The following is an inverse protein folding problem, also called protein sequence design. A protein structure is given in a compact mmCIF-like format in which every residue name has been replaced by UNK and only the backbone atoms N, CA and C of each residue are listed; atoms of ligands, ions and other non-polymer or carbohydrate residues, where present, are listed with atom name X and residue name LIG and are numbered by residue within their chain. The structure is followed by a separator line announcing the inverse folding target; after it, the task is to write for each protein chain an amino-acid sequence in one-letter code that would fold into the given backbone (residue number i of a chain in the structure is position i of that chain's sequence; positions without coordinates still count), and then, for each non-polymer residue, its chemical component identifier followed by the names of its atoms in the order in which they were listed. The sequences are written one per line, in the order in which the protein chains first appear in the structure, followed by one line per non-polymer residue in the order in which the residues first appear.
data_IF_196162683140
#
_entry.id   IF_196162683140
#
_cell.length_a   1.000
_cell.length_b   1.000
_cell.length_c   1.000
_cell.angle_alpha   90.00
_cell.angle_beta   90.00
_cell.angle_gamma   90.00
#
_symmetry.space_group_name_H-M   'P 1'
#
loop_
_entity.id
_entity.type
_entity.pdbx_description
1 polymer ?
#
# COMPACT_ATOMS: atom_id res chain seq x y z
N UNK A 1 -24.13 -65.99 43.49
CA UNK A 1 -25.52 -65.71 43.33
C UNK A 1 -25.55 -64.12 43.79
N UNK A 2 -25.82 -63.06 42.51
CA UNK A 2 -26.76 -62.93 41.36
C UNK A 2 -25.71 -61.87 40.93
N UNK A 3 -24.95 -62.24 39.48
CA UNK A 3 -24.66 -61.20 38.34
C UNK A 3 -26.06 -61.32 37.64
N UNK A 4 -26.45 -60.19 37.35
CA UNK A 4 -26.40 -60.09 35.69
C UNK A 4 -27.33 -58.25 36.04
N UNK A 5 -27.07 -57.77 35.09
CA UNK A 5 -28.10 -56.84 34.20
C UNK A 5 -27.59 -55.37 34.46
N UNK A 6 -26.30 -54.60 33.56
CA UNK A 6 -26.94 -53.86 32.67
C UNK A 6 -26.33 -53.05 31.18
N UNK A 7 -26.89 -53.59 30.18
CA UNK A 7 -26.27 -53.74 29.15
C UNK A 7 -27.16 -52.42 28.66
N UNK A 8 -26.76 -51.15 28.23
CA UNK A 8 -26.88 -50.13 27.53
C UNK A 8 -26.49 -49.80 26.25
N UNK A 9 -25.85 -50.41 25.27
CA UNK A 9 -25.38 -49.71 24.28
C UNK A 9 -26.60 -48.66 23.09
N UNK A 10 -27.53 -48.54 23.85
CA UNK A 10 -28.61 -47.61 22.99
C UNK A 10 -28.40 -46.01 23.14
N UNK A 11 -27.65 -45.72 24.01
CA UNK A 11 -27.92 -44.19 24.59
C UNK A 11 -26.56 -43.48 23.80
N UNK A 12 -25.77 -44.17 23.83
CA UNK A 12 -24.25 -43.45 23.28
C UNK A 12 -24.64 -43.38 21.68
N UNK A 13 -24.94 -43.68 21.23
CA UNK A 13 -25.62 -43.81 19.51
C UNK A 13 -26.44 -42.90 19.07
N UNK A 14 -27.31 -42.10 20.06
CA UNK A 14 -28.00 -41.92 19.83
C UNK A 14 -27.38 -39.83 20.20
N UNK A 15 -26.32 -39.74 20.71
CA UNK A 15 -25.63 -38.71 21.03
C UNK A 15 -25.00 -38.47 20.07
N UNK A 16 -23.85 -39.25 19.28
CA UNK A 16 -23.09 -39.00 18.14
C UNK A 16 -23.95 -38.88 17.02
N UNK A 17 -25.35 -38.62 16.88
CA UNK A 17 -25.71 -38.36 15.67
C UNK A 17 -26.07 -37.05 15.44
N UNK A 18 -26.78 -36.42 16.81
CA UNK A 18 -26.80 -35.20 17.28
C UNK A 18 -25.82 -34.11 17.04
N UNK A 19 -24.71 -34.47 17.72
CA UNK A 19 -23.14 -33.90 17.02
C UNK A 19 -22.41 -34.15 16.12
N UNK A 20 -22.82 -34.91 14.99
CA UNK A 20 -22.85 -35.08 13.72
C UNK A 20 -23.60 -34.23 13.11
N UNK A 21 -24.79 -33.88 13.60
CA UNK A 21 -25.63 -33.22 12.42
C UNK A 21 -25.83 -31.78 12.92
N UNK A 22 -25.52 -31.46 13.92
CA UNK A 22 -24.72 -29.73 14.52
C UNK A 22 -23.60 -29.37 13.81
N UNK A 23 -22.54 -30.28 13.49
CA UNK A 23 -20.97 -30.02 12.59
C UNK A 23 -21.58 -29.48 11.27
N UNK A 24 -22.77 -29.94 10.58
CA UNK A 24 -22.77 -29.90 9.14
C UNK A 24 -23.64 -28.85 8.62
N UNK A 25 -23.74 -27.99 9.82
CA UNK A 25 -24.73 -26.24 9.70
C UNK A 25 -24.29 -25.47 9.74
N UNK A 26 -22.42 -25.56 10.06
CA UNK A 26 -21.72 -24.02 9.65
C UNK A 26 -21.27 -24.48 8.43
N UNK A 27 -21.69 -24.86 7.22
CA UNK A 27 -21.50 -24.25 6.15
C UNK A 27 -21.82 -22.81 5.85
N UNK A 28 -21.28 -21.79 6.13
CA UNK A 28 -20.93 -20.43 6.01
C UNK A 28 -21.96 -20.13 4.53
N UNK A 29 -22.98 -19.77 4.50
CA UNK A 29 -23.56 -18.97 3.36
C UNK A 29 -22.14 -17.86 4.12
N UNK A 30 -21.46 -17.63 3.02
CA UNK A 30 -20.97 -16.23 2.84
C UNK A 30 -21.89 -15.26 2.50
N UNK A 31 -23.04 -14.80 3.11
CA UNK A 31 -23.83 -14.01 2.81
C UNK A 31 -23.12 -12.60 2.45
N UNK A 32 -22.96 -12.73 1.00
CA UNK A 32 -22.66 -11.50 0.75
C UNK A 32 -23.64 -10.16 0.75
N UNK A 33 -23.22 -9.47 1.91
CA UNK A 33 -24.07 -8.96 3.12
C UNK A 33 -24.34 -7.67 1.83
N UNK A 34 -25.43 -7.25 1.13
CA UNK A 34 -25.69 -6.37 0.72
C UNK A 34 -25.96 -5.26 1.86
N UNK A 35 -25.81 -4.19 1.45
CA UNK A 35 -25.59 -3.43 2.51
C UNK A 35 -26.94 -1.92 2.52
N UNK A 36 -27.36 -2.23 3.85
CA UNK A 36 -28.75 -1.18 3.84
C UNK A 36 -29.70 -0.39 2.99
N UNK A 37 -30.47 -0.43 2.03
CA UNK A 37 -30.71 0.99 0.86
C UNK A 37 -29.66 0.59 -0.17
N UNK A 38 -29.12 -0.13 -0.40
CA UNK A 38 -27.85 -0.05 -1.50
C UNK A 38 -28.83 -0.57 -2.75
N UNK A 39 -28.70 0.11 -3.81
CA UNK A 39 -29.78 -0.80 -5.11
C UNK A 39 -29.25 -2.35 -5.56
N UNK A 40 -30.16 -2.75 -6.09
CA UNK A 40 -30.20 -4.22 -6.77
C UNK A 40 -30.45 -4.02 -8.29
N UNK A 41 -30.00 -5.29 -8.52
CA UNK A 41 -30.23 -4.99 -10.07
C UNK A 41 -30.38 -6.53 -10.53
N UNK A 42 -30.99 -6.72 -11.54
CA UNK A 42 -31.62 -8.12 -12.06
C UNK A 42 -30.72 -9.08 -12.89
N UNK A 43 -29.68 -8.36 -13.29
CA UNK A 43 -28.54 -8.60 -13.66
C UNK A 43 -26.60 -7.63 -13.51
N UNK A 44 -25.92 -8.74 -13.64
CA UNK A 44 -24.63 -7.97 -14.16
C UNK A 44 -24.49 -6.77 -15.00
N UNK A 45 -25.04 -7.05 -16.06
CA UNK A 45 -25.31 -6.22 -17.26
C UNK A 45 -26.06 -4.93 -17.04
N UNK A 46 -27.30 -4.88 -16.46
CA UNK A 46 -28.03 -3.89 -15.76
C UNK A 46 -27.28 -3.29 -14.81
N UNK A 47 -26.75 -3.61 -13.61
CA UNK A 47 -25.58 -2.95 -12.55
C UNK A 47 -24.32 -2.21 -13.67
N UNK A 48 -23.85 -2.76 -14.54
CA UNK A 48 -22.87 -2.31 -15.39
C UNK A 48 -23.18 -0.54 -16.43
N UNK A 49 -24.03 -1.11 -16.70
CA UNK A 49 -24.76 -0.18 -16.94
C UNK A 49 -25.33 0.94 -16.44
N UNK A 50 -26.01 0.89 -15.43
CA UNK A 50 -26.37 1.52 -14.63
C UNK A 50 -25.23 2.46 -14.10
N UNK A 51 -24.17 1.85 -13.82
CA UNK A 51 -22.57 2.33 -13.10
C UNK A 51 -22.10 3.29 -14.21
N UNK A 52 -21.93 2.74 -15.68
CA UNK A 52 -21.97 3.95 -16.81
C UNK A 52 -22.91 5.08 -16.82
N UNK A 53 -24.24 4.65 -16.98
CA UNK A 53 -24.96 6.20 -16.76
C UNK A 53 -24.78 7.18 -15.97
N UNK A 54 -24.32 6.41 -14.69
CA UNK A 54 -24.40 7.40 -13.52
C UNK A 54 -23.37 8.05 -13.83
N UNK A 55 -22.47 7.71 -13.38
CA UNK A 55 -20.79 8.14 -13.95
C UNK A 55 -20.48 9.32 -15.18
N UNK A 56 -21.64 8.50 -15.88
CA UNK A 56 -21.42 9.76 -17.60
C UNK A 56 -21.90 10.78 -17.37
N UNK A 57 -23.51 10.49 -16.40
CA UNK A 57 -24.16 11.96 -15.74
C UNK A 57 -23.93 12.95 -14.28
N UNK A 58 -22.65 12.30 -13.92
CA UNK A 58 -21.83 13.02 -12.78
C UNK A 58 -23.09 12.78 -11.66
N UNK A 59 -24.03 11.98 -11.58
CA UNK A 59 -25.07 11.93 -11.00
C UNK A 59 -24.31 11.17 -9.45
N UNK A 60 -23.49 12.20 -8.65
CA UNK A 60 -23.24 11.23 -7.33
C UNK A 60 -24.18 10.39 -6.34
N UNK A 61 -25.54 11.18 -6.58
CA UNK A 61 -27.03 10.37 -5.51
C UNK A 61 -26.79 8.96 -5.93
N UNK A 62 -27.07 8.72 -7.41
CA UNK A 62 -26.92 7.53 -7.90
C UNK A 62 -26.09 6.64 -7.87
N UNK A 63 -24.51 7.16 -8.07
CA UNK A 63 -23.46 6.04 -7.53
C UNK A 63 -23.62 5.75 -6.06
N UNK A 64 -23.60 6.87 -5.41
CA UNK A 64 -24.23 6.58 -3.57
C UNK A 64 -24.89 5.40 -3.45
N UNK A 65 -26.04 5.25 -4.25
CA UNK A 65 -27.27 4.59 -4.46
C UNK A 65 -26.57 3.26 -4.54
N UNK A 66 -25.87 2.71 -5.78
CA UNK A 66 -25.32 1.63 -6.32
C UNK A 66 -24.38 1.18 -5.47
N UNK A 67 -23.21 1.73 -4.72
CA UNK A 67 -22.72 1.50 -4.19
C UNK A 67 -22.64 1.10 -2.40
N UNK A 68 -24.25 1.86 -2.23
CA UNK A 68 -24.54 1.70 -0.81
C UNK A 68 -24.01 3.23 0.00
N UNK A 69 -24.24 2.85 1.21
CA UNK A 69 -24.15 3.97 2.62
C UNK A 69 -22.58 4.09 2.80
N UNK A 70 -21.91 2.78 2.36
CA UNK A 70 -20.54 3.14 3.09
C UNK A 70 -20.08 3.25 1.74
N UNK A 71 -20.61 3.74 0.39
CA UNK A 71 -20.08 3.82 -1.25
C UNK A 71 -18.82 5.06 -1.08
N UNK A 72 -18.92 6.19 -0.30
CA UNK A 72 -18.29 6.85 0.14
C UNK A 72 -16.82 7.04 -0.14
N UNK A 73 -16.09 5.33 1.40
CA UNK A 73 -14.98 4.95 1.10
C UNK A 73 -13.96 4.62 -0.42
N UNK A 74 -15.55 3.95 -0.56
CA UNK A 74 -14.88 3.37 -2.28
C UNK A 74 -14.41 4.12 -2.80
N UNK A 75 -15.79 5.20 -2.88
CA UNK A 75 -16.09 6.57 -3.82
C UNK A 75 -14.67 7.48 -4.33
N UNK A 76 -14.01 7.70 -2.94
CA UNK A 76 -13.03 7.79 -2.28
C UNK A 76 -11.84 7.73 -2.66
N UNK A 77 -11.37 6.02 -2.25
CA UNK A 77 -10.55 5.82 -2.77
C UNK A 77 -10.34 5.13 -4.25
N UNK A 78 -11.16 5.34 -5.10
CA UNK A 78 -10.90 4.81 -6.45
C UNK A 78 -10.20 6.40 -7.02
N UNK A 79 -8.95 5.96 -6.47
CA UNK A 79 -8.81 8.35 -6.89
C UNK A 79 -9.36 8.87 -7.73
N UNK A 80 -10.55 9.80 -7.68
CA UNK A 80 -11.06 10.32 -9.09
C UNK A 80 -11.96 10.07 -9.24
N UNK A 81 -12.95 8.87 -8.80
CA UNK A 81 -14.30 8.98 -9.47
C UNK A 81 -15.11 10.18 -9.05
N UNK A 82 -15.18 10.82 -8.43
CA UNK A 82 -15.20 12.15 -8.25
C UNK A 82 -14.84 13.57 -9.07
N UNK A 83 -13.00 13.00 -9.10
CA UNK A 83 -12.33 13.99 -9.57
C UNK A 83 -13.21 13.70 -11.19
N UNK A 84 -13.31 15.02 -12.07
CA UNK A 84 -13.92 14.87 -13.19
C UNK A 84 -12.83 14.49 -14.32
N UNK A 85 -11.74 14.27 -14.31
CA UNK A 85 -10.69 13.70 -14.73
C UNK A 85 -11.01 11.77 -15.22
N UNK A 86 -11.24 11.76 -13.68
CA UNK A 86 -11.41 10.04 -13.61
C UNK A 86 -12.92 9.99 -14.22
N UNK A 87 -13.72 10.88 -13.67
CA UNK A 87 -15.00 10.10 -14.62
C UNK A 87 -15.25 10.41 -16.20
N UNK A 88 -14.45 11.33 -16.49
CA UNK A 88 -14.55 11.23 -17.95
C UNK A 88 -13.48 9.99 -18.07
N UNK A 89 -12.33 9.63 -17.79
CA UNK A 89 -11.35 8.61 -18.02
C UNK A 89 -12.26 7.04 -17.94
N UNK A 90 -12.64 6.92 -17.01
CA UNK A 90 -13.96 5.38 -16.76
C UNK A 90 -14.78 5.89 -18.16
N UNK A 91 -15.72 6.72 -18.25
CA UNK A 91 -16.50 6.55 -19.09
C UNK A 91 -15.79 6.43 -20.76
N UNK A 92 -14.76 7.34 -20.89
CA UNK A 92 -13.80 6.58 -21.67
C UNK A 92 -13.59 5.25 -22.31
N UNK A 93 -12.59 4.66 -21.11
CA UNK A 93 -12.52 3.37 -21.36
C UNK A 93 -13.74 2.31 -20.94
N UNK A 94 -14.35 2.71 -20.21
CA UNK A 94 -16.14 2.00 -20.62
C UNK A 94 -16.00 2.08 -22.17
N UNK A 95 -16.02 2.94 -22.79
CA UNK A 95 -17.19 2.81 -24.28
C UNK A 95 -16.05 2.61 -25.12
N UNK A 96 -14.33 2.71 -24.67
CA UNK A 96 -13.78 1.57 -25.65
C UNK A 96 -13.71 0.39 -25.60
N UNK A 97 -13.71 -0.23 -24.63
CA UNK A 97 -14.27 -1.78 -24.78
C UNK A 97 -14.78 -1.81 -23.01
N UNK A 98 -15.68 -2.94 -22.89
CA UNK A 98 -16.26 -3.28 -21.50
C UNK A 98 -16.48 -4.65 -21.65
N UNK A 99 -16.94 -5.56 -21.00
CA UNK A 99 -17.12 -6.97 -20.97
C UNK A 99 -17.23 -7.20 -18.87
N UNK A 100 -17.79 -8.27 -18.94
CA UNK A 100 -18.54 -9.02 -17.52
C UNK A 100 -17.35 -10.50 -17.62
N UNK A 101 -16.78 -10.73 -16.80
CA UNK A 101 -16.07 -12.28 -16.50
C UNK A 101 -16.39 -12.94 -15.23
N UNK A 102 -17.29 -13.92 -15.12
CA UNK A 102 -17.69 -14.68 -14.20
C UNK A 102 -16.63 -15.71 -13.78
N UNK A 103 -16.72 -15.51 -12.77
CA UNK A 103 -15.47 -16.58 -11.96
C UNK A 103 -16.01 -18.57 -11.23
N UNK A 104 -15.14 -19.04 -10.92
CA UNK A 104 -16.08 -19.98 -10.17
C UNK A 104 -16.82 -20.14 -9.06
N UNK A 105 -16.84 -18.99 -8.45
CA UNK A 105 -17.46 -18.98 -6.86
C UNK A 105 -18.55 -18.27 -7.52
N UNK A 106 -18.70 -17.71 -9.00
CA UNK A 106 -20.01 -16.84 -9.30
C UNK A 106 -19.96 -15.38 -8.80
N UNK A 107 -19.07 -14.82 -8.85
CA UNK A 107 -18.79 -13.33 -8.79
C UNK A 107 -18.19 -13.11 -10.13
N UNK A 108 -18.65 -11.62 -10.36
CA UNK A 108 -18.36 -11.21 -11.81
C UNK A 108 -17.71 -10.07 -11.31
N UNK A 109 -17.05 -9.94 -12.34
CA UNK A 109 -15.73 -8.61 -12.49
C UNK A 109 -16.42 -7.70 -13.79
N UNK A 110 -16.11 -6.73 -13.32
CA UNK A 110 -16.22 -5.57 -14.72
C UNK A 110 -14.91 -5.08 -14.91
N UNK A 111 -14.49 -5.04 -16.46
CA UNK A 111 -13.09 -5.09 -17.52
C UNK A 111 -13.97 -3.90 -18.11
N UNK A 112 -12.43 -2.77 -18.00
CA UNK A 112 -13.21 -1.47 -19.14
C UNK A 112 -11.68 -1.35 -19.98
N UNK A 113 -11.61 -0.91 -20.54
CA UNK A 113 -10.31 -0.26 -21.49
C UNK A 113 -10.11 -1.61 -22.49
N UNK A 114 -8.92 -1.23 -23.94
CA UNK A 114 -8.27 -2.24 -24.38
C UNK A 114 -7.60 -3.38 -23.69
N UNK A 115 -7.21 -2.67 -22.48
CA UNK A 115 -6.35 -3.43 -21.51
C UNK A 115 -7.01 -4.68 -20.62
N UNK A 116 -8.26 -4.56 -20.79
CA UNK A 116 -9.00 -5.38 -19.65
C UNK A 116 -8.83 -4.69 -18.32
N UNK A 117 -8.99 -3.79 -17.70
CA UNK A 117 -8.23 -3.42 -16.93
C UNK A 117 -9.81 -3.82 -15.52
N UNK A 118 -9.65 -4.34 -14.43
CA UNK A 118 -10.67 -5.02 -13.62
C UNK A 118 -11.16 -3.83 -12.77
N UNK A 119 -12.17 -3.37 -13.08
CA UNK A 119 -12.61 -2.66 -12.39
C UNK A 119 -12.84 -3.02 -10.51
N UNK A 120 -12.42 -2.42 -9.34
CA UNK A 120 -12.48 -2.92 -8.19
C UNK A 120 -13.35 -3.49 -7.23
N UNK A 121 -14.49 -2.82 -7.89
CA UNK A 121 -15.61 -3.20 -6.66
C UNK A 121 -16.33 -4.72 -7.84
N UNK A 122 -16.19 -5.85 -6.96
CA UNK A 122 -17.06 -7.09 -7.75
C UNK A 122 -18.54 -7.13 -7.85
N UNK A 123 -19.32 -7.56 -8.83
CA UNK A 123 -20.65 -8.17 -8.81
C UNK A 123 -20.78 -9.12 -7.67
N UNK A 124 -21.53 -9.26 -6.80
CA UNK A 124 -22.31 -10.51 -6.50
C UNK A 124 -23.61 -10.91 -6.25
N UNK A 125 -24.36 -11.57 -6.50
CA UNK A 125 -25.40 -11.95 -6.27
C UNK A 125 -25.86 -13.55 -6.96
N UNK A 126 -27.26 -13.72 -6.42
CA UNK A 126 -28.05 -15.13 -6.80
C UNK A 126 -29.46 -14.56 -7.58
N UNK A 127 -29.40 -15.63 -8.55
CA UNK A 127 -30.50 -15.62 -9.50
C UNK A 127 -31.10 -14.37 -10.17
N UNK A 128 -31.97 -13.37 -10.22
CA UNK A 128 -32.15 -11.89 -10.20
C UNK A 128 -31.74 -10.82 -9.81
N UNK A 129 -31.29 -11.38 -8.35
CA UNK A 129 -30.43 -10.06 -7.40
C UNK A 129 -29.53 -9.83 -7.59
N UNK A 130 -29.00 -8.93 -7.73
CA UNK A 130 -27.05 -8.29 -8.07
C UNK A 130 -27.14 -7.10 -7.43
N UNK A 131 -26.17 -7.22 -6.79
CA UNK A 131 -25.07 -5.69 -6.27
C UNK A 131 -23.76 -5.75 -6.18
N UNK A 132 -23.19 -4.17 -6.32
CA UNK A 132 -22.20 -4.46 -6.18
C UNK A 132 -21.44 -4.33 -4.66
N UNK A 133 -20.40 -5.55 -4.63
CA UNK A 133 -19.69 -6.00 -3.04
C UNK A 133 -19.07 -4.98 -2.94
N UNK A 134 -19.45 -4.03 -2.34
CA UNK A 134 -18.91 -2.45 -1.82
C UNK A 134 -17.59 -2.91 -0.70
N UNK A 135 -18.09 -3.79 0.41
CA UNK A 135 -16.80 -3.93 1.25
C UNK A 135 -15.47 -4.71 0.74
N UNK A 136 -15.92 -5.69 -0.98
CA UNK A 136 -14.84 -6.17 -1.15
C UNK A 136 -14.14 -5.31 -2.29
N UNK A 137 -14.53 -4.49 -2.83
CA UNK A 137 -14.44 -3.21 -3.20
C UNK A 137 -13.17 -2.23 -2.34
N UNK A 138 -13.86 -1.69 -1.24
CA UNK A 138 -12.67 -1.09 -0.80
C UNK A 138 -12.04 -1.98 -0.65
N UNK A 139 -11.27 -3.42 -0.13
CA UNK A 139 -10.80 -4.26 0.27
C UNK A 139 -9.49 -3.93 -1.28
N UNK A 140 -10.04 -4.52 -2.01
CA UNK A 140 -9.76 -4.49 -3.16
C UNK A 140 -8.51 -2.82 -3.86
N UNK A 141 -9.08 -1.73 -3.37
CA UNK A 141 -8.88 -0.65 -3.81
C UNK A 141 -7.62 -0.24 -2.76
N UNK A 142 -7.40 -0.70 -1.57
CA UNK A 142 -6.67 -0.62 -0.61
C UNK A 142 -5.38 -1.46 -1.07
N UNK A 143 -5.69 -2.75 -1.58
CA UNK A 143 -4.49 -3.14 -1.84
C UNK A 143 -3.67 -2.85 -2.82
N UNK A 144 -4.44 -2.16 -4.07
CA UNK A 144 -3.99 -1.77 -5.17
C UNK A 144 -3.12 -0.44 -4.79
N UNK A 145 -3.92 0.37 -3.81
CA UNK A 145 -3.09 1.65 -3.05
C UNK A 145 -1.78 1.19 -2.89
N UNK A 146 -1.94 0.61 -1.92
CA UNK A 146 -0.41 -0.33 -1.08
C UNK A 146 0.38 -0.76 -1.71
N UNK A 147 0.26 -1.25 -2.89
CA UNK A 147 0.74 -2.32 -3.82
C UNK A 147 1.89 -1.14 -4.75
N UNK A 148 0.75 -0.10 -5.53
CA UNK A 148 1.58 1.06 -5.77
C UNK A 148 2.66 2.05 -4.87
N UNK A 149 1.90 2.57 -3.64
CA UNK A 149 2.86 2.75 -2.87
C UNK A 149 4.03 2.33 -2.58
N UNK A 150 4.23 0.57 -2.46
CA UNK A 150 5.21 0.02 -2.19
C UNK A 150 6.38 0.26 -3.79
N UNK A 151 5.66 0.04 -5.04
CA UNK A 151 6.34 0.45 -6.03
C UNK A 151 7.13 1.44 -6.34
N UNK A 152 6.46 2.36 -5.74
CA UNK A 152 7.27 3.87 -5.74
C UNK A 152 8.15 4.24 -4.91
N UNK A 153 8.40 3.57 -3.44
CA UNK A 153 8.99 3.22 -2.69
C UNK A 153 10.17 2.75 -3.02
N UNK A 154 10.46 1.87 -3.71
CA UNK A 154 11.53 1.08 -4.51
C UNK A 154 11.73 1.55 -5.66
N UNK A 155 11.14 2.49 -6.27
CA UNK A 155 11.77 3.17 -7.30
C UNK A 155 12.70 4.55 -6.69
N UNK A 156 11.86 4.75 -5.60
CA UNK A 156 12.74 5.86 -4.94
C UNK A 156 14.00 5.46 -3.87
N UNK A 157 14.46 4.68 -3.29
CA UNK A 157 14.95 3.87 -2.87
C UNK A 157 16.17 4.04 -3.84
N UNK A 158 15.99 3.65 -5.19
CA UNK A 158 16.80 3.58 -6.72
C UNK A 158 17.40 4.96 -7.03
N UNK A 159 15.97 5.81 -6.99
CA UNK A 159 16.62 7.47 -7.21
C UNK A 159 17.37 8.30 -6.42
N UNK A 160 16.80 8.13 -4.94
CA UNK A 160 17.99 8.59 -4.05
C UNK A 160 19.53 7.99 -3.99
N UNK A 161 19.57 6.90 -4.53
CA UNK A 161 20.87 6.10 -4.49
C UNK A 161 21.60 6.63 -5.39
N UNK A 162 21.12 7.04 -6.68
CA UNK A 162 21.43 7.69 -7.84
C UNK A 162 21.63 9.36 -7.47
N UNK A 163 20.88 10.01 -6.66
CA UNK A 163 21.06 11.22 -6.16
C UNK A 163 22.22 11.41 -5.47
N UNK A 164 22.25 10.71 -4.29
CA UNK A 164 23.49 10.68 -3.40
C UNK A 164 24.86 10.39 -3.98
N UNK A 165 24.86 9.53 -5.47
CA UNK A 165 26.12 9.55 -6.11
C UNK A 165 26.52 10.59 -7.07
N UNK A 166 25.16 11.23 -6.93
CA UNK A 166 25.64 12.52 -8.14
C UNK A 166 26.27 13.64 -7.41
N UNK A 167 25.39 13.28 -5.78
CA UNK A 167 25.83 14.66 -4.82
C UNK A 167 27.40 14.46 -4.21
N UNK A 168 27.73 12.97 -4.15
CA UNK A 168 29.27 12.81 -3.92
C UNK A 168 30.24 13.32 -4.83
N UNK A 169 29.73 13.33 -6.55
CA UNK A 169 30.28 13.78 -7.61
C UNK A 169 31.17 14.62 -7.77
N UNK A 170 30.58 15.55 -6.47
CA UNK A 170 31.11 17.17 -6.41
C UNK A 170 31.34 17.41 -5.09
N UNK A 171 32.36 18.08 -4.82
CA UNK A 171 32.74 18.85 -3.53
C UNK A 171 31.35 20.21 -3.64
N UNK A 172 30.92 20.41 -2.29
CA UNK A 172 30.30 21.64 -1.95
C UNK A 172 30.37 22.41 -0.74
N UNK A 173 30.56 23.67 -0.96
CA UNK A 173 30.84 24.76 0.47
C UNK A 173 31.84 24.40 0.85
N UNK A 174 33.39 23.79 -0.12
CA UNK A 174 34.48 24.23 0.55
C UNK A 174 34.83 22.72 1.47
N UNK A 175 33.79 21.96 1.32
CA UNK A 175 34.19 20.52 1.93
C UNK A 175 34.65 19.50 0.69
N UNK A 176 35.09 18.23 1.66
CA UNK A 176 35.43 17.26 0.79
C UNK A 176 34.17 16.48 0.04
N UNK A 177 34.77 15.67 -0.92
CA UNK A 177 33.73 14.88 -1.13
C UNK A 177 32.60 14.55 -0.60
N UNK A 178 31.51 14.06 -0.41
CA UNK A 178 31.13 13.12 0.76
C UNK A 178 29.66 13.44 0.02
N UNK A 179 28.49 11.70 0.58
CA UNK A 179 27.53 11.88 0.93
C UNK A 179 26.35 12.85 1.51
N UNK A 180 25.69 13.17 1.22
CA UNK A 180 24.39 14.03 2.03
C UNK A 180 24.18 12.56 3.23
N UNK A 181 23.80 13.69 4.73
CA UNK A 181 23.37 13.19 5.57
C UNK A 181 21.52 13.60 5.79
N UNK A 182 21.52 14.37 5.16
CA UNK A 182 20.30 14.50 5.24
C UNK A 182 18.86 14.59 3.64
N UNK A 183 18.21 14.76 3.63
CA UNK A 183 17.32 14.41 2.72
C UNK A 183 17.40 16.47 1.97
N UNK A 184 17.40 17.42 2.95
CA UNK A 184 16.96 18.59 2.70
C UNK A 184 18.51 19.34 3.78
N UNK A 185 18.41 20.63 3.03
CA UNK A 185 19.89 21.22 3.43
C UNK A 185 18.89 22.27 4.54
N UNK A 186 20.32 22.73 5.26
CA UNK A 186 20.05 23.50 6.05
C UNK A 186 19.72 24.98 5.29
N UNK A 187 19.30 26.13 5.87
CA UNK A 187 18.96 27.24 4.82
C UNK A 187 20.49 27.92 4.77
N UNK A 188 20.65 28.41 3.26
CA UNK A 188 22.02 28.57 2.88
C UNK A 188 23.17 27.73 2.70
N UNK A 189 22.99 26.65 3.08
CA UNK A 189 23.54 25.40 2.70
C UNK A 189 23.01 24.31 1.74
N UNK A 190 24.50 23.68 1.06
CA UNK A 190 24.05 22.48 0.40
C UNK A 190 24.82 21.43 0.84
N UNK A 191 24.03 20.66 2.09
CA UNK A 191 24.51 19.66 2.73
C UNK A 191 23.52 18.93 3.06
N UNK A 192 22.20 18.54 2.62
CA UNK A 192 21.43 17.69 1.90
C UNK A 192 21.36 17.41 0.73
N UNK A 193 20.59 16.21 -0.02
CA UNK A 193 20.18 16.22 -1.23
C UNK A 193 19.46 17.19 -1.89
N UNK A 194 18.85 18.15 -1.15
CA UNK A 194 17.50 19.21 -1.68
C UNK A 194 17.69 20.64 -0.98
N UNK A 195 18.31 21.90 -2.23
CA UNK A 195 18.42 22.63 -1.53
C UNK A 195 17.40 23.75 -2.31
N UNK A 196 16.69 25.04 -2.16
CA UNK A 196 16.22 26.11 -2.92
C UNK A 196 17.14 26.73 -4.22
N UNK A 197 17.10 26.70 -5.29
CA UNK A 197 18.25 26.81 -6.47
C UNK A 197 17.76 28.63 -6.73
N UNK A 198 18.95 28.88 -6.45
CA UNK A 198 18.60 30.70 -7.37
C UNK A 198 19.20 30.51 -8.62
N UNK A 199 18.64 31.30 -9.55
CA UNK A 199 19.16 31.70 -11.03
C UNK A 199 20.83 31.42 -11.35
N UNK A 200 21.29 30.88 -11.44
CA UNK A 200 22.23 30.31 -12.22
C UNK A 200 23.19 29.58 -10.83
N UNK A 201 22.45 29.15 -9.88
CA UNK A 201 23.24 27.90 -8.86
C UNK A 201 22.64 25.96 -9.40
N UNK A 202 23.70 25.44 -8.93
CA UNK A 202 23.56 24.33 -9.45
C UNK A 202 22.12 23.72 -9.12
N UNK A 203 21.42 22.79 -9.79
CA UNK A 203 20.16 21.87 -9.19
C UNK A 203 20.50 21.14 -8.18
N UNK A 204 19.79 21.15 -7.56
CA UNK A 204 19.33 20.10 -6.66
C UNK A 204 19.41 18.63 -6.58
N UNK A 205 20.29 17.74 -6.24
CA UNK A 205 20.32 16.38 -6.65
C UNK A 205 18.39 15.88 -6.57
N UNK A 206 17.68 16.36 -5.65
CA UNK A 206 16.06 15.46 -5.78
C UNK A 206 15.39 16.91 -5.82
N UNK A 207 13.99 17.36 -5.92
CA UNK A 207 13.01 17.80 -6.07
C UNK A 207 12.24 17.80 -4.08
N UNK A 208 11.50 18.84 -4.35
CA UNK A 208 11.18 19.43 -2.89
C UNK A 208 9.99 18.29 -2.60
N UNK A 209 9.78 17.66 -3.41
CA UNK A 209 8.62 16.73 -3.02
C UNK A 209 9.32 15.55 -1.94
N UNK A 210 10.27 14.92 -3.15
CA UNK A 210 11.21 13.77 -2.08
C UNK A 210 11.35 14.48 -0.58
N UNK A 211 12.30 15.82 -0.95
CA UNK A 211 12.74 16.51 0.59
C UNK A 211 11.58 16.65 2.05
N UNK A 212 10.73 16.73 1.18
CA UNK A 212 9.38 16.80 2.56
C UNK A 212 9.01 15.30 2.94
N UNK A 213 9.33 14.05 2.12
CA UNK A 213 9.33 12.90 2.82
C UNK A 213 9.89 12.25 4.13
N UNK A 214 10.93 13.33 4.08
CA UNK A 214 12.25 12.93 5.24
C UNK A 214 11.57 12.74 6.48
N UNK A 215 11.75 11.65 7.10
CA UNK A 215 11.39 11.07 8.11
C UNK A 215 12.07 11.45 9.35
N UNK A 216 11.17 10.90 10.65
CA UNK A 216 12.20 11.82 12.08
C UNK A 216 13.35 10.96 12.08
N UNK A 217 14.05 12.54 12.33
CA UNK A 217 15.20 11.76 13.07
C UNK A 217 15.66 12.19 14.97
N UNK A 218 15.15 11.73 15.46
CA UNK A 218 14.66 12.22 16.51
C UNK A 218 13.26 12.68 16.84
N UNK A 219 13.20 13.60 18.26
CA UNK A 219 11.86 14.46 18.59
C UNK A 219 12.24 15.53 17.82
N UNK A 220 12.08 15.80 16.54
CA UNK A 220 11.98 17.26 16.47
C UNK A 220 10.86 17.92 15.32
N UNK A 221 9.33 17.89 16.47
CA UNK A 221 8.00 17.65 15.83
C UNK A 221 7.48 18.82 14.75
N UNK A 222 8.48 19.86 14.50
CA UNK A 222 8.05 21.48 14.35
C UNK A 222 8.63 21.53 12.67
N UNK A 223 8.86 20.06 11.93
CA UNK A 223 8.86 20.30 10.26
C UNK A 223 7.96 19.69 9.86
N UNK A 224 6.56 20.44 9.03
CA UNK A 224 5.58 19.62 8.05
C UNK A 224 6.35 18.64 7.37
N UNK A 225 5.78 17.91 7.65
CA UNK A 225 6.34 16.71 6.52
C UNK A 225 5.28 15.88 5.90
N UNK A 226 5.13 15.49 4.91
CA UNK A 226 4.50 15.09 3.51
C UNK A 226 5.08 14.09 2.98
N UNK A 227 4.27 12.98 3.12
CA UNK A 227 5.05 11.61 2.76
C UNK A 227 5.05 11.05 1.40
N UNK A 228 5.95 10.86 0.97
CA UNK A 228 6.13 11.19 -0.63
C UNK A 228 4.67 9.16 -1.31
N UNK A 229 4.17 8.87 -1.85
CA UNK A 229 3.34 8.13 -2.00
C UNK A 229 3.10 7.43 -0.80
N UNK A 230 3.23 7.61 0.40
CA UNK A 230 2.34 7.27 1.96
C UNK A 230 3.78 6.61 2.31
N UNK A 231 4.81 7.00 2.03
CA UNK A 231 6.35 6.56 2.43
C UNK A 231 6.80 7.70 3.05
N UNK A 232 7.93 7.71 4.41
CA UNK A 232 9.12 8.50 5.10
C UNK A 232 10.48 7.64 4.73
N UNK A 233 11.01 8.87 4.20
CA UNK A 233 12.26 8.50 3.86
C UNK A 233 13.56 9.11 4.76
N UNK A 234 14.68 8.32 4.95
CA UNK A 234 15.87 8.56 6.18
C UNK A 234 17.06 8.22 5.26
N UNK A 235 17.75 9.17 5.53
CA UNK A 235 19.34 8.34 4.95
C UNK A 235 19.77 7.58 6.65
N UNK A 236 20.56 6.90 6.55
CA UNK A 236 21.33 5.93 7.59
C UNK A 236 22.71 6.29 7.28
N UNK A 237 23.12 6.72 8.77
CA UNK A 237 24.82 7.11 8.82
C UNK A 237 25.49 5.73 9.31
N UNK A 238 25.00 4.45 9.60
CA UNK A 238 26.08 3.45 9.84
C UNK A 238 25.74 2.82 9.05
N UNK A 239 26.82 1.31 9.09
CA UNK A 239 26.52 0.11 8.59
C UNK A 239 26.23 -1.11 10.25
N UNK A 240 25.28 -1.49 10.27
CA UNK A 240 25.62 -2.56 10.94
C UNK A 240 26.23 -3.84 10.92
N UNK A 241 26.69 -4.71 12.03
CA UNK A 241 27.59 -5.48 12.33
C UNK A 241 26.57 -7.52 11.60
N UNK A 242 25.30 -6.96 11.37
CA UNK A 242 24.41 -8.67 11.00
C UNK A 242 24.84 -8.97 9.20
N UNK A 243 25.41 -8.36 8.45
CA UNK A 243 25.72 -8.48 6.90
C UNK A 243 26.97 -8.89 6.95
N UNK A 244 27.48 -9.62 7.59
CA UNK A 244 29.01 -10.21 7.37
C UNK A 244 30.06 -9.63 7.11
N UNK A 245 30.11 -8.09 7.60
CA UNK A 245 30.78 -7.20 7.89
C UNK A 245 30.63 -6.46 9.23
N UNK A 246 31.65 -5.91 9.99
CA UNK A 246 31.50 -5.01 10.74
C UNK A 246 31.06 -4.04 10.86
N UNK A 247 30.76 -3.52 12.01
CA UNK A 247 29.45 -2.49 12.27
C UNK A 247 30.77 -1.37 12.13
N UNK A 248 30.25 -0.25 11.28
CA UNK A 248 31.01 0.67 11.02
C UNK A 248 30.47 2.43 10.63
N UNK A 249 31.10 3.31 11.87
CA UNK A 249 30.23 4.66 10.84
C UNK A 249 30.79 5.02 9.45
N UNK A 250 29.51 5.69 8.64
CA UNK A 250 29.60 6.22 7.09
C UNK A 250 30.28 7.44 7.49
N UNK A 251 30.19 8.12 8.80
CA UNK A 251 30.83 9.46 8.89
C UNK A 251 31.95 9.24 9.31
N UNK A 252 32.72 9.40 8.94
CA UNK A 252 34.33 10.01 9.13
C UNK A 252 34.88 11.54 9.36
N UNK A 253 35.18 12.11 10.87
CA UNK A 253 35.30 13.64 10.85
C UNK A 253 34.44 14.33 10.68
N UNK A 254 33.02 14.00 10.71
CA UNK A 254 32.02 14.72 10.70
C UNK A 254 31.37 14.75 9.01
N UNK A 255 31.89 14.23 8.12
CA UNK A 255 31.74 13.72 7.20
C UNK A 255 31.02 12.44 6.62
N UNK A 256 30.44 12.32 5.77
CA UNK A 256 30.23 10.98 5.23
C UNK A 256 30.01 10.05 4.20
N UNK A 257 31.51 9.97 4.31
CA UNK A 257 32.50 9.28 3.08
C UNK A 257 33.13 8.01 3.17
N UNK A 258 32.78 7.33 3.65
CA UNK A 258 32.36 5.59 3.86
C UNK A 258 31.26 4.96 3.57
N UNK A 259 29.86 5.74 2.81
CA UNK A 259 29.04 4.82 2.18
C UNK A 259 27.75 5.88 2.77
N UNK A 260 26.71 5.29 2.60
CA UNK A 260 25.34 5.49 2.88
C UNK A 260 24.66 4.87 2.60
N UNK A 261 23.42 4.42 3.59
CA UNK A 261 21.86 3.78 2.81
C UNK A 261 20.76 4.98 3.04
N UNK A 262 19.51 4.05 2.92
CA UNK A 262 18.25 4.44 3.09
C UNK A 262 17.47 3.54 3.39
N UNK A 263 16.99 4.29 4.28
CA UNK A 263 15.62 3.85 4.43
C UNK A 263 14.05 4.07 4.25
N UNK A 264 13.02 3.42 3.73
CA UNK A 264 11.74 4.34 3.53
C UNK A 264 10.42 3.27 4.06
N UNK A 265 10.19 3.53 4.89
CA UNK A 265 8.52 3.18 5.52
C UNK A 265 7.39 4.06 5.55
N UNK A 266 6.29 3.13 5.74
CA UNK A 266 4.82 3.25 5.57
C UNK A 266 4.57 4.64 6.93
N UNK A 267 3.78 5.60 6.54
CA UNK A 267 3.80 6.63 7.10
C UNK A 267 2.05 6.00 8.38
N UNK A 268 1.41 4.84 8.09
CA UNK A 268 0.74 3.68 8.35
C UNK A 268 0.47 2.35 7.97
N UNK A 269 0.54 1.57 8.63
CA UNK A 269 0.87 0.40 8.80
C UNK A 269 -0.26 -0.25 7.91
N UNK A 270 -0.35 -0.84 6.55
CA UNK A 270 -1.56 -1.73 6.04
C UNK A 270 -2.52 -0.71 5.01
N UNK A 271 -1.95 0.50 5.88
CA UNK A 271 -3.41 1.37 5.07
C UNK A 271 -2.53 2.60 3.63
N UNK A 272 -0.95 2.64 4.25
CA UNK A 272 -0.14 3.32 3.56
C UNK A 272 1.02 2.67 2.47
N UNK A 273 1.27 1.66 3.39
CA UNK A 273 2.59 -0.10 2.81
C UNK A 273 1.84 -1.00 4.19
N UNK A 274 2.82 -2.31 2.88
CA UNK A 274 3.04 -3.13 4.77
C UNK A 274 4.82 -2.80 4.63
N UNK A 275 5.78 -3.00 3.32
CA UNK A 275 6.71 -3.60 3.45
C UNK A 275 7.42 -2.27 3.99
N UNK A 276 8.52 -2.42 4.80
CA UNK A 276 9.76 -1.36 5.01
C UNK A 276 11.05 -1.52 4.04
N UNK A 277 11.04 -0.57 3.23
CA UNK A 277 12.79 -1.06 2.66
C UNK A 277 13.85 -0.28 2.76
N UNK A 278 14.61 -1.13 2.87
CA UNK A 278 16.30 -0.55 3.34
C UNK A 278 17.21 -0.66 1.76
N UNK A 279 18.34 0.16 1.79
CA UNK A 279 19.16 -0.20 0.44
C UNK A 279 20.47 0.50 0.57
N UNK A 280 21.52 -0.01 0.60
CA UNK A 280 23.02 1.26 0.23
C UNK A 280 23.52 1.50 -0.84
N UNK A 281 24.61 2.15 -0.65
CA UNK A 281 25.20 2.47 -2.09
C UNK A 281 25.66 1.32 -2.68
N UNK A 282 25.10 -0.16 -2.70
CA UNK A 282 25.58 -0.92 -3.77
C UNK A 282 23.96 -1.03 -4.62
N UNK A 283 22.99 -0.53 -4.06
CA UNK A 283 21.90 -0.14 -4.71
C UNK A 283 20.74 -1.30 -4.62
N UNK A 284 21.26 -2.32 -3.65
CA UNK A 284 20.11 -3.43 -3.85
C UNK A 284 19.57 -3.41 -3.40
N UNK A 285 17.65 -3.00 -3.03
CA UNK A 285 16.64 -3.05 -2.30
C UNK A 285 16.27 -4.32 -1.50
N UNK A 286 16.36 -4.28 0.29
CA UNK A 286 15.69 -5.22 0.99
C UNK A 286 14.42 -4.50 1.35
N UNK A 287 13.89 -5.59 1.71
CA UNK A 287 12.26 -5.76 2.38
C UNK A 287 12.11 -6.36 3.62
N UNK A 288 11.49 -5.42 4.02
CA UNK A 288 10.43 -6.69 5.71
C UNK A 288 9.38 -5.98 5.59
N UNK A 289 8.41 -6.97 6.37
CA UNK A 289 7.49 -6.34 6.88
C UNK A 289 7.41 -6.48 8.83
N UNK A 290 7.51 -5.28 8.98
CA UNK A 290 7.87 -4.46 10.37
C UNK A 290 6.60 -4.90 11.54
N UNK A 291 5.05 -5.34 10.82
CA UNK A 291 4.03 -5.34 11.54
C UNK A 291 3.53 -4.21 11.94
N UNK A 292 2.62 -3.79 12.83
CA UNK A 292 1.86 -3.28 13.11
C UNK A 292 2.71 -1.77 13.88
N UNK A 293 3.57 -2.01 14.41
CA UNK A 293 4.67 -1.25 15.05
C UNK A 293 5.34 -0.61 14.27
N UNK A 294 5.20 -0.85 12.96
CA UNK A 294 6.64 0.10 11.75
C UNK A 294 7.44 1.07 12.01
N UNK A 295 6.24 1.95 12.05
CA UNK A 295 6.77 3.28 12.61
C UNK A 295 7.49 3.77 13.65
N UNK A 296 7.28 2.93 14.55
CA UNK A 296 8.10 3.00 16.23
C UNK A 296 9.66 1.93 15.49
N UNK A 297 9.58 0.97 15.40
CA UNK A 297 10.14 0.23 15.28
C UNK A 297 11.13 0.65 13.86
N UNK A 298 10.54 1.30 12.93
CA UNK A 298 11.49 1.89 11.47
C UNK A 298 12.10 3.32 12.21
N UNK A 299 11.54 4.33 12.94
CA UNK A 299 12.25 5.36 13.33
C UNK A 299 13.90 5.14 14.40
N UNK A 300 13.20 3.79 15.11
CA UNK A 300 14.78 3.33 16.12
C UNK A 300 16.02 2.64 15.02
N UNK A 301 15.67 2.36 13.61
CA UNK A 301 16.81 1.85 12.96
C UNK A 301 17.89 3.38 12.76
N UNK A 302 18.96 2.77 12.95
CA UNK A 302 19.79 3.79 12.77
C UNK A 302 21.20 3.29 11.88
N UNK A 303 20.68 2.46 11.50
CA UNK A 303 22.25 1.57 10.96
C UNK A 303 21.87 0.65 9.68
N UNK A 304 22.08 0.81 8.29
CA UNK A 304 21.90 -0.42 8.16
C UNK A 304 22.56 -1.98 7.78
N UNK A 305 21.59 -2.69 8.54
CA UNK A 305 21.69 -4.23 8.90
C UNK A 305 20.41 -5.39 8.46
N UNK A 306 20.77 -5.58 7.29
CA UNK A 306 19.59 -6.56 6.88
C UNK A 306 19.88 -7.65 7.08
N UNK A 307 19.02 -8.50 8.36
CA UNK A 307 19.78 -9.86 8.68
C UNK A 307 18.99 -10.99 7.79
N UNK A 308 18.52 -11.83 7.89
CA UNK A 308 17.98 -12.84 7.39
C UNK A 308 16.75 -12.84 7.26
N UNK A 309 16.10 -12.16 7.89
CA UNK A 309 14.61 -11.46 7.63
C UNK A 309 13.87 -10.45 6.58
N UNK A 310 15.31 -9.81 6.49
CA UNK A 310 14.76 -8.97 5.02
C UNK A 310 15.15 -9.99 3.73
N UNK A 311 14.18 -9.52 2.75
CA UNK A 311 14.52 -10.18 1.66
C UNK A 311 14.75 -9.00 0.21
N UNK A 312 15.08 -9.84 -0.95
CA UNK A 312 14.85 -8.91 -1.76
C UNK A 312 14.00 -8.03 -2.50
N UNK A 313 13.87 -7.07 -2.31
CA UNK A 313 12.88 -6.54 -3.05
C UNK A 313 12.80 -6.57 -4.56
N UNK A 314 11.66 -7.04 -5.65
CA UNK A 314 11.49 -7.17 -6.96
C UNK A 314 10.69 -6.02 -7.23
#
# INVERSE_FOLDING_TARGET
MLQRLLSKPRIIRLLKLCFVASALLVLSAQLFAQQPGQKTFTSPEEASNALYAAVRSRDQAAILDIFGPDGDGVISALDGVLDENAQDHFVSRYREAHGLDKDESGTVTLYIGVDDWPFPVPLVGEGVVWHFDTDAGKQEVLYRRVGENQRAAINVCHALVDAENDYYSQSRDGRVKQYAQTLTSDEGQHNGLFWRTADGEPESPIGPLLANAEGVRGDNPQRERSPFHGYYLRILTGQGGTAGDNARSYIRNGEMTAGFAILAYPVEYGSSGVMTFIVNQNGLVYQNDLGEETTKVASAIEEYAPDESWKTAE
#
